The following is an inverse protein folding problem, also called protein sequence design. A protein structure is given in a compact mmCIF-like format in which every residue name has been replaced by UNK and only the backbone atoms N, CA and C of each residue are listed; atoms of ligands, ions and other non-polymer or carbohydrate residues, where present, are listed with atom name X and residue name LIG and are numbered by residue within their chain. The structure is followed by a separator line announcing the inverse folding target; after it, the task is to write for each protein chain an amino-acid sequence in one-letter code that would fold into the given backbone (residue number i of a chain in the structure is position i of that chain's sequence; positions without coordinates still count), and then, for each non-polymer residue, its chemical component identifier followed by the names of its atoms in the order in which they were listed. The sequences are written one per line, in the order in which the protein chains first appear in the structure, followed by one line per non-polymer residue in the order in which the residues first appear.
data_IF_584893837812
#
_entry.id   IF_584893837812
#
_cell.length_a   1.000
_cell.length_b   1.000
_cell.length_c   1.000
_cell.angle_alpha   90.00
_cell.angle_beta   90.00
_cell.angle_gamma   90.00
#
_symmetry.space_group_name_H-M   'P 1'
#
loop_
_entity.id
_entity.type
_entity.pdbx_description
1 polymer ?
#
# COMPACT_ATOMS: atom_id res chain seq x y z
N UNK A 1 31.76 -18.37 -16.57
CA UNK A 1 31.72 -19.27 -17.72
C UNK A 1 30.81 -19.55 -18.35
N UNK A 2 31.41 -19.01 -19.81
CA UNK A 2 30.16 -19.09 -21.27
C UNK A 2 29.85 -20.14 -21.71
N UNK A 3 28.75 -21.11 -21.75
CA UNK A 3 28.62 -22.32 -22.05
C UNK A 3 28.52 -21.75 -23.73
N UNK A 4 29.49 -22.47 -24.74
CA UNK A 4 29.58 -22.56 -26.40
C UNK A 4 28.59 -23.64 -25.99
N UNK A 5 27.44 -23.65 -27.53
CA UNK A 5 26.74 -25.00 -28.09
C UNK A 5 27.01 -25.12 -29.40
N UNK A 6 28.10 -26.16 -29.14
CA UNK A 6 28.84 -26.90 -30.57
C UNK A 6 27.32 -27.48 -31.34
N UNK A 7 27.22 -26.93 -32.44
CA UNK A 7 26.65 -27.44 -33.55
C UNK A 7 27.05 -28.09 -34.68
N UNK A 8 27.45 -29.61 -34.39
CA UNK A 8 27.56 -30.35 -35.80
C UNK A 8 26.19 -31.54 -35.29
N UNK A 9 25.21 -31.16 -36.43
CA UNK A 9 24.35 -32.34 -37.13
C UNK A 9 23.91 -31.82 -38.57
N UNK A 10 23.83 -31.69 -39.70
CA UNK A 10 23.87 -31.58 -40.94
C UNK A 10 22.75 -31.23 -41.10
N UNK A 11 22.41 -29.78 -41.22
CA UNK A 11 21.24 -29.41 -42.47
C UNK A 11 21.83 -28.31 -43.54
N UNK A 12 21.30 -28.26 -44.46
CA UNK A 12 21.93 -28.04 -45.25
C UNK A 12 22.83 -26.28 -45.39
N UNK A 13 23.18 -26.02 -45.87
CA UNK A 13 24.03 -24.55 -45.72
C UNK A 13 23.44 -23.27 -46.18
N UNK A 14 22.27 -23.48 -47.06
CA UNK A 14 20.86 -23.00 -47.55
C UNK A 14 20.22 -22.61 -46.64
N UNK A 15 19.66 -23.21 -46.00
CA UNK A 15 18.92 -23.21 -44.43
C UNK A 15 18.81 -22.17 -43.52
N UNK A 16 20.08 -22.10 -43.56
CA UNK A 16 21.19 -21.61 -41.97
C UNK A 16 21.49 -19.68 -42.99
N UNK A 17 21.97 -19.97 -43.92
CA UNK A 17 22.25 -18.33 -44.76
C UNK A 17 20.58 -17.69 -44.92
N UNK A 18 19.79 -18.05 -45.06
CA UNK A 18 18.09 -17.51 -44.93
C UNK A 18 17.88 -17.17 -43.44
N UNK A 19 18.52 -18.03 -42.58
CA UNK A 19 17.49 -17.97 -40.72
C UNK A 19 18.65 -17.01 -40.68
N UNK A 20 19.82 -16.76 -41.01
CA UNK A 20 20.80 -15.63 -40.34
C UNK A 20 21.30 -14.79 -40.75
N UNK A 21 20.55 -14.26 -42.01
CA UNK A 21 20.37 -12.96 -43.14
C UNK A 21 19.22 -11.72 -42.38
N UNK A 22 18.62 -12.02 -41.23
CA UNK A 22 17.85 -11.25 -41.11
C UNK A 22 17.33 -10.88 -38.83
N UNK A 23 18.84 -10.37 -38.84
CA UNK A 23 19.14 -9.42 -37.88
C UNK A 23 18.25 -8.14 -38.70
N UNK A 24 16.67 -8.05 -38.80
CA UNK A 24 16.08 -6.90 -39.38
C UNK A 24 15.60 -6.00 -37.97
N UNK A 25 15.89 -4.75 -38.22
CA UNK A 25 15.39 -3.58 -37.00
C UNK A 25 14.51 -4.22 -36.34
N UNK A 26 13.09 -4.75 -36.63
CA UNK A 26 11.66 -5.72 -35.92
C UNK A 26 12.38 -6.74 -35.05
N UNK A 27 13.33 -7.79 -35.55
CA UNK A 27 13.24 -8.76 -35.04
C UNK A 27 12.04 -9.64 -34.08
N UNK A 28 11.41 -9.67 -35.63
CA UNK A 28 10.28 -10.41 -35.67
C UNK A 28 10.17 -11.26 -36.82
N UNK A 29 9.97 -12.75 -36.22
CA UNK A 29 9.97 -13.77 -37.02
C UNK A 29 9.07 -13.98 -38.09
N UNK A 30 9.38 -14.47 -39.42
CA UNK A 30 8.89 -14.37 -40.66
C UNK A 30 8.40 -12.94 -40.82
N UNK A 31 9.13 -11.94 -40.88
CA UNK A 31 8.75 -10.56 -41.08
C UNK A 31 10.00 -10.08 -41.83
N UNK A 32 10.05 -9.80 -43.02
CA UNK A 32 10.59 -8.89 -43.98
C UNK A 32 10.91 -7.09 -43.92
N UNK A 33 11.83 -6.76 -43.58
CA UNK A 33 11.60 -4.93 -43.70
C UNK A 33 12.21 -4.79 -45.02
N UNK A 34 11.20 -3.96 -45.19
CA UNK A 34 11.06 -3.31 -46.78
C UNK A 34 12.07 -2.37 -46.85
N UNK A 35 11.48 -0.99 -45.95
CA UNK A 35 12.33 0.03 -45.71
C UNK A 35 11.95 0.79 -44.71
N UNK A 36 12.92 1.85 -43.74
CA UNK A 36 12.87 1.88 -42.52
C UNK A 36 13.13 3.93 -42.95
N UNK A 37 12.39 4.57 -42.27
CA UNK A 37 11.69 5.88 -42.44
C UNK A 37 12.40 6.54 -40.62
N UNK A 38 13.18 7.33 -40.80
CA UNK A 38 13.56 7.72 -39.55
C UNK A 38 12.86 9.85 -39.82
N UNK A 39 11.81 9.71 -38.80
CA UNK A 39 12.08 11.12 -38.22
C UNK A 39 12.27 11.75 -36.84
N UNK A 40 12.58 13.12 -36.80
CA UNK A 40 12.87 13.87 -35.47
C UNK A 40 12.61 12.88 -34.61
N UNK A 41 11.21 12.57 -34.42
CA UNK A 41 11.16 11.60 -32.75
C UNK A 41 10.06 10.61 -33.09
N UNK A 42 10.28 9.70 -34.36
CA UNK A 42 9.93 7.89 -34.45
C UNK A 42 10.15 7.99 -35.94
N UNK A 43 10.74 6.37 -35.57
CA UNK A 43 10.58 5.20 -36.92
C UNK A 43 9.00 4.77 -37.14
N UNK A 44 9.52 5.11 -39.10
CA UNK A 44 8.52 4.24 -39.42
C UNK A 44 8.84 3.16 -40.67
N UNK A 45 8.51 1.71 -39.92
CA UNK A 45 9.42 0.22 -40.82
C UNK A 45 7.67 0.24 -41.24
N UNK A 46 8.25 -0.24 -42.69
CA UNK A 46 7.63 -0.98 -43.87
C UNK A 46 8.21 -2.30 -44.06
N UNK A 47 6.98 -2.79 -43.22
CA UNK A 47 7.10 -4.76 -43.47
C UNK A 47 6.51 -5.79 -43.93
N UNK A 48 6.22 -6.40 -44.62
CA UNK A 48 5.59 -7.76 -44.67
C UNK A 48 6.18 -9.16 -44.38
N UNK A 49 5.05 -9.85 -44.63
CA UNK A 49 5.66 -11.63 -44.33
C UNK A 49 6.34 -12.05 -45.37
N UNK A 50 7.37 -12.92 -44.78
CA UNK A 50 8.14 -13.89 -45.64
C UNK A 50 7.21 -14.91 -45.79
N UNK A 51 6.32 -15.40 -44.87
CA UNK A 51 5.98 -16.65 -45.23
C UNK A 51 4.18 -16.36 -45.25
N UNK A 52 3.35 -16.61 -45.82
CA UNK A 52 2.28 -16.18 -46.06
C UNK A 52 1.39 -17.66 -45.33
N UNK A 53 0.70 -17.68 -43.98
CA UNK A 53 -0.13 -18.82 -43.23
C UNK A 53 -1.66 -19.01 -43.95
N UNK A 54 -2.14 -19.33 -44.55
CA UNK A 54 -3.03 -19.87 -45.18
C UNK A 54 -4.41 -20.69 -44.65
N UNK A 55 -3.85 -20.74 -43.36
CA UNK A 55 -5.28 -21.46 -42.53
C UNK A 55 -6.01 -20.62 -42.22
N UNK A 56 -7.86 -21.30 -42.88
CA UNK A 56 -8.62 -20.50 -42.83
C UNK A 56 -8.83 -20.63 -41.17
N UNK A 57 -9.30 -19.01 -40.25
CA UNK A 57 -9.25 -19.23 -39.11
C UNK A 57 -10.98 -19.78 -38.63
N UNK A 58 -11.59 -20.31 -39.77
CA UNK A 58 -13.08 -20.82 -39.35
C UNK A 58 -13.47 -22.24 -39.69
N UNK A 59 -12.76 -23.03 -40.53
CA UNK A 59 -12.98 -24.30 -41.13
C UNK A 59 -11.51 -24.91 -41.11
N UNK A 60 -10.53 -24.35 -40.69
CA UNK A 60 -9.02 -24.87 -40.72
C UNK A 60 -8.23 -24.97 -42.08
N UNK A 61 -9.09 -25.09 -43.19
CA UNK A 61 -8.59 -25.22 -44.56
C UNK A 61 -7.30 -24.70 -44.88
N UNK A 62 -6.18 -24.93 -45.45
CA UNK A 62 -5.14 -24.34 -46.19
C UNK A 62 -5.93 -23.95 -47.62
N UNK A 63 -6.57 -24.07 -48.08
CA UNK A 63 -6.64 -23.82 -49.44
C UNK A 63 -7.17 -22.67 -49.15
N UNK A 64 -6.61 -21.85 -49.33
CA UNK A 64 -7.01 -20.32 -49.61
C UNK A 64 -6.11 -19.34 -50.67
N UNK A 65 -6.38 -18.36 -50.96
CA UNK A 65 -6.26 -17.51 -51.86
C UNK A 65 -5.88 -16.00 -51.80
N UNK A 66 -5.19 -15.52 -51.81
CA UNK A 66 -4.83 -14.29 -51.73
C UNK A 66 -5.76 -12.79 -52.67
N UNK A 67 -6.15 -12.67 -52.47
CA UNK A 67 -8.14 -11.59 -53.30
C UNK A 67 -7.05 -9.99 -53.13
N UNK A 68 -6.57 -9.67 -52.22
CA UNK A 68 -5.79 -8.17 -52.20
C UNK A 68 -4.74 -8.21 -51.10
N UNK A 69 -4.16 -7.15 -50.91
CA UNK A 69 -3.44 -6.96 -49.84
C UNK A 69 -3.78 -4.99 -49.43
N UNK A 70 -3.74 -5.41 -47.72
CA UNK A 70 -4.10 -3.87 -47.16
C UNK A 70 -3.11 -3.50 -45.94
N UNK A 71 -2.69 -2.32 -46.16
CA UNK A 71 -1.25 -1.80 -45.26
C UNK A 71 -1.94 -1.54 -44.06
N UNK A 72 -1.52 -2.00 -43.04
CA UNK A 72 -2.38 -1.99 -41.00
C UNK A 72 -0.97 -1.16 -40.74
N UNK A 73 -1.30 -0.46 -40.04
CA UNK A 73 -0.01 0.56 -39.14
C UNK A 73 -0.63 -0.44 -37.53
N UNK A 74 0.73 -0.61 -37.34
CA UNK A 74 0.64 -1.22 -35.11
C UNK A 74 1.62 -0.71 -34.72
N UNK A 75 1.64 -0.37 -33.39
CA UNK A 75 2.47 0.48 -32.77
C UNK A 75 3.67 -0.28 -32.07
N UNK A 76 4.75 -0.10 -31.96
CA UNK A 76 5.84 -1.00 -31.03
C UNK A 76 6.42 -0.65 -30.12
N UNK A 77 7.47 -1.07 -29.66
CA UNK A 77 8.23 -0.81 -28.81
C UNK A 77 9.23 0.32 -28.98
N UNK A 78 9.26 1.37 -28.56
CA UNK A 78 10.31 2.10 -28.70
C UNK A 78 12.14 1.25 -29.34
N UNK A 79 12.39 2.43 -29.81
CA UNK A 79 13.74 2.33 -30.64
C UNK A 79 14.87 4.08 -30.17
N UNK A 80 15.54 3.30 -29.22
CA UNK A 80 16.56 5.12 -30.00
C UNK A 80 15.75 6.45 -28.92
N UNK A 81 14.69 5.88 -27.72
CA UNK A 81 13.97 6.94 -27.56
C UNK A 81 12.91 7.63 -28.13
N UNK A 82 12.58 6.78 -29.69
CA UNK A 82 12.20 7.71 -30.61
C UNK A 82 10.69 6.41 -30.63
N UNK A 83 9.11 6.83 -30.73
CA UNK A 83 7.93 5.81 -31.13
C UNK A 83 8.39 5.09 -32.55
N UNK A 84 7.97 4.18 -32.41
CA UNK A 84 8.11 2.95 -33.66
C UNK A 84 6.73 2.87 -34.45
N UNK A 85 6.66 2.66 -35.38
CA UNK A 85 5.32 2.43 -36.12
C UNK A 85 5.37 1.44 -36.96
N UNK A 86 5.21 0.09 -36.79
CA UNK A 86 5.05 -1.04 -38.31
C UNK A 86 3.91 -0.41 -39.20
N UNK A 87 4.31 -0.16 -40.48
CA UNK A 87 3.18 0.17 -41.54
C UNK A 87 3.54 -1.54 -42.34
N UNK A 88 2.98 -2.61 -42.29
CA UNK A 88 2.85 -3.71 -42.48
C UNK A 88 1.77 -3.86 -43.43
N UNK A 89 2.44 -4.57 -44.74
CA UNK A 89 1.64 -5.18 -45.99
C UNK A 89 0.93 -6.28 -45.64
N UNK A 90 0.07 -6.23 -45.25
CA UNK A 90 -1.28 -7.62 -44.93
C UNK A 90 -1.59 -8.34 -46.01
N UNK A 91 -2.08 -8.86 -46.03
CA UNK A 91 -2.68 -9.87 -46.86
C UNK A 91 -4.35 -10.42 -46.97
N UNK A 92 -5.08 -10.02 -47.88
CA UNK A 92 -6.47 -10.74 -47.89
C UNK A 92 -6.57 -11.59 -48.49
N UNK A 93 -7.18 -12.98 -47.95
CA UNK A 93 -7.00 -14.14 -48.46
C UNK A 93 -8.82 -14.55 -48.28
N UNK A 94 -9.03 -15.10 -49.28
CA UNK A 94 -10.50 -15.72 -49.54
C UNK A 94 -10.14 -17.72 -49.16
N UNK A 95 -10.56 -18.41 -48.17
CA UNK A 95 -10.91 -19.58 -48.35
C UNK A 95 -12.06 -20.24 -48.79
N UNK A 96 -11.33 -21.09 -50.06
CA UNK A 96 -12.13 -21.87 -50.87
C UNK A 96 -13.11 -22.87 -50.34
N UNK A 97 -13.06 -23.20 -49.72
CA UNK A 97 -14.06 -24.39 -48.94
C UNK A 97 -15.12 -23.70 -48.46
N UNK A 98 -14.88 -22.76 -47.41
CA UNK A 98 -16.01 -21.79 -46.48
C UNK A 98 -16.52 -20.55 -47.31
N UNK A 99 -16.00 -19.88 -48.30
CA UNK A 99 -16.21 -19.01 -49.15
C UNK A 99 -15.76 -17.61 -48.28
N UNK A 100 -15.40 -17.98 -46.75
CA UNK A 100 -14.96 -16.79 -45.84
C UNK A 100 -13.91 -15.58 -46.08
N UNK A 101 -13.74 -14.59 -46.27
CA UNK A 101 -12.51 -13.94 -46.47
C UNK A 101 -12.41 -13.48 -44.88
N UNK A 102 -10.44 -13.29 -44.96
CA UNK A 102 -9.79 -12.88 -43.99
C UNK A 102 -8.37 -12.38 -44.01
N UNK A 103 -7.87 -11.68 -43.34
CA UNK A 103 -6.52 -11.22 -43.32
C UNK A 103 -5.46 -12.30 -42.95
N UNK A 104 -4.18 -12.52 -43.51
CA UNK A 104 -3.67 -13.33 -42.74
C UNK A 104 -3.28 -13.30 -41.14
N UNK A 105 -3.19 -13.98 -40.53
CA UNK A 105 -2.82 -14.22 -38.94
C UNK A 105 -1.50 -14.22 -39.05
N UNK A 106 -1.01 -13.03 -37.94
CA UNK A 106 -0.29 -12.66 -37.94
C UNK A 106 0.39 -13.22 -36.60
N UNK A 107 1.64 -14.42 -36.19
CA UNK A 107 2.06 -14.96 -34.86
C UNK A 107 2.65 -13.77 -33.51
N UNK A 108 3.36 -13.01 -34.49
CA UNK A 108 3.67 -11.27 -33.32
C UNK A 108 2.43 -10.80 -33.00
N UNK A 109 1.48 -11.08 -33.57
CA UNK A 109 -0.05 -9.85 -32.72
C UNK A 109 -0.44 -10.07 -31.57
N UNK A 110 -0.97 -9.58 -31.16
CA UNK A 110 -1.75 -10.14 -29.66
C UNK A 110 -3.11 -10.39 -30.26
N UNK A 111 -4.20 -11.25 -29.37
CA UNK A 111 -5.57 -11.60 -29.71
C UNK A 111 -6.32 -10.60 -29.39
N UNK A 112 -6.16 -10.15 -28.62
CA UNK A 112 -7.43 -8.56 -27.86
C UNK A 112 -6.64 -7.55 -28.11
N UNK A 113 -5.58 -7.12 -28.67
CA UNK A 113 -5.02 -6.06 -29.05
C UNK A 113 -3.88 -5.85 -30.38
N UNK A 114 -4.63 -4.83 -31.29
CA UNK A 114 -4.15 -4.24 -32.35
C UNK A 114 -2.71 -4.27 -32.22
N UNK A 115 -1.59 -4.63 -31.87
CA UNK A 115 -0.40 -4.27 -31.22
C UNK A 115 0.28 -5.65 -31.15
N UNK A 116 1.47 -5.43 -31.91
CA UNK A 116 2.11 -6.25 -30.94
C UNK A 116 2.21 -7.47 -29.58
N UNK A 117 2.52 -8.88 -29.88
CA UNK A 117 2.68 -9.43 -27.95
C UNK A 117 3.81 -8.57 -27.20
N UNK A 118 5.23 -8.12 -27.90
CA UNK A 118 6.02 -7.67 -27.39
C UNK A 118 5.66 -6.62 -26.53
N UNK A 119 4.77 -6.03 -27.46
CA UNK A 119 4.55 -4.09 -27.41
C UNK A 119 3.33 -4.26 -25.95
N UNK A 120 2.45 -5.23 -25.90
CA UNK A 120 1.42 -5.16 -25.00
C UNK A 120 2.30 -5.88 -23.56
N UNK A 121 3.15 -6.88 -23.90
CA UNK A 121 3.89 -7.33 -22.25
C UNK A 121 4.67 -6.07 -21.79
N UNK A 122 5.19 -5.31 -22.91
CA UNK A 122 6.17 -3.97 -22.45
C UNK A 122 5.12 -3.21 -21.74
N UNK A 123 4.00 -2.72 -22.22
CA UNK A 123 2.98 -2.00 -21.47
C UNK A 123 2.88 -2.63 -20.46
N UNK A 124 2.33 -3.76 -20.24
CA UNK A 124 2.04 -4.38 -18.96
C UNK A 124 3.27 -4.01 -17.50
N UNK A 125 4.55 -4.65 -17.99
CA UNK A 125 5.71 -4.13 -17.20
C UNK A 125 6.25 -3.19 -17.03
N UNK A 126 6.05 -2.16 -17.75
CA UNK A 126 6.49 -0.67 -17.53
C UNK A 126 5.21 0.03 -16.76
N UNK A 127 4.13 -0.47 -17.37
CA UNK A 127 3.28 0.16 -16.59
C UNK A 127 2.29 -0.09 -15.59
N UNK A 128 3.30 -0.84 -14.70
CA UNK A 128 3.34 -1.56 -13.69
C UNK A 128 4.30 -0.43 -12.57
N UNK A 129 4.87 0.37 -12.79
CA UNK A 129 6.33 0.75 -12.34
C UNK A 129 6.10 2.27 -12.65
N UNK A 130 5.47 2.78 -13.70
CA UNK A 130 5.60 4.17 -13.90
C UNK A 130 3.87 4.55 -14.36
N UNK A 131 3.90 6.51 -14.60
CA UNK A 131 2.51 6.43 -14.33
C UNK A 131 1.88 5.72 -15.89
N UNK A 132 0.98 5.89 -16.50
CA UNK A 132 -0.09 5.72 -17.94
C UNK A 132 0.39 6.36 -18.71
N UNK A 133 0.41 7.71 -18.55
CA UNK A 133 0.93 8.83 -19.09
C UNK A 133 2.24 8.97 -19.62
N UNK A 134 2.99 8.58 -18.64
CA UNK A 134 4.39 8.34 -19.18
C UNK A 134 4.74 6.91 -20.42
N UNK A 135 3.81 5.95 -20.14
CA UNK A 135 4.30 4.67 -21.05
C UNK A 135 2.82 5.25 -22.10
N UNK A 136 2.60 6.06 -22.26
CA UNK A 136 1.43 6.44 -23.41
C UNK A 136 2.08 7.25 -24.12
N UNK A 137 2.90 8.13 -23.66
CA UNK A 137 4.07 8.98 -24.48
C UNK A 137 5.18 8.29 -24.57
N UNK A 138 5.26 7.46 -24.33
CA UNK A 138 6.61 6.62 -25.10
C UNK A 138 6.09 6.09 -26.24
N UNK A 139 5.47 5.58 -25.93
CA UNK A 139 5.08 4.85 -27.41
C UNK A 139 4.14 5.59 -28.30
N UNK A 140 3.57 6.42 -28.14
CA UNK A 140 3.18 8.11 -28.75
C UNK A 140 1.86 7.28 -29.09
N UNK A 141 1.12 6.79 -28.07
CA UNK A 141 -0.41 6.32 -27.71
C UNK A 141 -1.63 7.15 -26.93
N UNK A 142 -2.80 6.93 -27.38
CA UNK A 142 -3.59 7.56 -25.85
C UNK A 142 -3.49 6.67 -24.95
N UNK A 143 -3.58 7.71 -23.58
CA UNK A 143 -3.21 6.57 -22.53
C UNK A 143 -4.70 5.75 -22.18
N UNK A 144 -5.57 6.07 -22.96
CA UNK A 144 -7.05 4.67 -22.64
C UNK A 144 -6.48 3.81 -22.99
N UNK A 145 -5.55 3.84 -24.64
CA UNK A 145 -4.81 2.23 -24.52
C UNK A 145 -4.29 1.91 -23.88
N UNK A 146 -3.20 2.16 -23.21
CA UNK A 146 -2.22 1.43 -21.65
C UNK A 146 -3.39 1.07 -21.13
N UNK A 147 -4.43 2.06 -20.68
CA UNK A 147 -5.36 1.73 -19.37
C UNK A 147 -5.78 0.22 -19.84
N UNK A 148 -6.45 0.11 -21.21
CA UNK A 148 -7.36 -1.40 -21.37
C UNK A 148 -6.00 -2.08 -21.53
N UNK A 149 -5.14 -1.97 -22.09
CA UNK A 149 -3.77 -3.06 -21.74
C UNK A 149 -3.83 -3.26 -20.59
N UNK A 150 -3.71 -2.65 -19.56
CA UNK A 150 -3.34 -3.37 -18.51
C UNK A 150 -5.01 -3.34 -17.76
N UNK A 151 -6.53 -3.32 -17.56
CA UNK A 151 -7.23 -3.47 -17.61
C UNK A 151 -7.38 -5.14 -17.86
N UNK A 152 -6.95 -5.65 -19.30
CA UNK A 152 -7.06 -7.05 -19.83
C UNK A 152 -6.48 -7.85 -19.08
N UNK A 153 -5.05 -7.92 -18.86
CA UNK A 153 -4.06 -8.33 -17.77
C UNK A 153 -4.81 -8.18 -16.27
N UNK A 154 -5.05 -7.24 -15.67
CA UNK A 154 -5.52 -7.28 -14.68
C UNK A 154 -6.93 -8.50 -14.38
N UNK A 155 -7.65 -8.25 -15.33
CA UNK A 155 -8.56 -9.55 -14.84
C UNK A 155 -8.07 -10.77 -15.53
N UNK A 156 -6.73 -10.91 -16.75
CA UNK A 156 -6.15 -12.50 -16.43
C UNK A 156 -5.57 -13.01 -15.15
N UNK A 157 -4.72 -11.83 -14.51
CA UNK A 157 -4.18 -12.38 -13.24
C UNK A 157 -5.32 -12.35 -12.08
N UNK A 158 -5.84 -12.12 -11.83
CA UNK A 158 -6.90 -11.81 -10.54
C UNK A 158 -7.65 -13.55 -10.63
N UNK A 159 -7.82 -13.93 -11.64
CA UNK A 159 -8.31 -15.47 -11.58
C UNK A 159 -6.88 -16.43 -11.12
N UNK A 160 -5.92 -15.95 -11.16
CA UNK A 160 -4.79 -16.61 -11.01
C UNK A 160 -3.86 -16.22 -9.53
N UNK A 161 -4.45 -15.39 -8.96
CA UNK A 161 -4.01 -14.79 -7.77
C UNK A 161 -4.40 -16.17 -6.61
N UNK A 162 -3.05 -16.46 -5.88
CA UNK A 162 -3.41 -17.21 -4.70
C UNK A 162 -3.34 -16.21 -3.30
N UNK A 163 -4.92 -16.21 -3.02
CA UNK A 163 -4.97 -15.52 -2.21
C UNK A 163 -5.37 -16.33 -0.54
N UNK A 164 -3.90 -16.45 -0.24
CA UNK A 164 -3.55 -16.99 1.16
C UNK A 164 -4.20 -15.93 2.41
N UNK A 165 -4.76 -16.64 3.39
CA UNK A 165 -4.74 -16.01 4.35
C UNK A 165 -3.44 -15.61 5.65
N UNK A 166 -3.17 -14.97 6.16
CA UNK A 166 -2.47 -14.81 6.88
C UNK A 166 -2.41 -15.48 8.76
N UNK A 167 -1.70 -15.65 9.36
CA UNK A 167 -2.13 -15.92 10.49
C UNK A 167 -2.46 -14.81 11.40
N UNK A 168 -1.60 -13.38 11.26
CA UNK A 168 -2.03 -11.96 11.94
C UNK A 168 -2.27 -11.50 10.52
N UNK A 169 -3.73 -10.84 11.01
CA UNK A 169 -4.28 -10.32 9.82
C UNK A 169 -4.49 -8.38 10.59
N UNK A 170 -3.99 -7.57 9.33
CA UNK A 170 -4.29 -6.50 9.89
C UNK A 170 -5.37 -5.60 8.67
N UNK A 171 -6.14 -5.07 9.19
CA UNK A 171 -7.33 -4.51 8.48
C UNK A 171 -7.48 -2.67 8.96
N UNK A 172 -7.37 -2.12 8.02
CA UNK A 172 -7.11 -0.50 8.33
C UNK A 172 -8.29 0.25 7.22
N UNK A 173 -7.98 1.53 7.02
CA UNK A 173 -8.83 2.24 6.02
C UNK A 173 -7.65 3.53 5.32
N UNK A 174 -7.57 3.80 4.28
CA UNK A 174 -6.84 4.51 3.32
C UNK A 174 -7.97 5.38 2.96
N UNK A 175 -7.68 6.99 3.06
CA UNK A 175 -8.30 8.04 2.49
C UNK A 175 -7.91 8.49 1.13
N UNK A 176 -8.48 8.28 0.15
CA UNK A 176 -8.01 8.84 -1.21
C UNK A 176 -9.76 9.20 -2.20
N UNK A 177 -9.32 9.58 -3.17
CA UNK A 177 -10.56 10.33 -4.06
C UNK A 177 -11.56 10.08 -3.56
N UNK A 178 -11.73 11.02 -2.19
CA UNK A 178 -12.98 11.59 -1.29
C UNK A 178 -13.79 10.39 -0.69
N UNK A 179 -13.24 9.45 -0.60
CA UNK A 179 -13.63 7.54 -0.09
C UNK A 179 -12.60 6.86 1.14
N UNK A 180 -13.10 6.02 1.92
CA UNK A 180 -12.34 5.43 2.97
C UNK A 180 -12.71 4.33 1.98
N UNK A 181 -11.20 3.75 1.53
CA UNK A 181 -10.83 2.45 1.45
C UNK A 181 -10.34 1.07 2.69
N UNK A 182 -11.04 0.17 2.36
CA UNK A 182 -10.12 -1.09 3.17
C UNK A 182 -9.04 -1.76 2.83
N UNK A 183 -8.67 -1.55 3.44
CA UNK A 183 -6.89 -2.19 3.60
C UNK A 183 -6.53 -3.27 4.28
N UNK A 184 -6.39 -4.29 3.62
CA UNK A 184 -5.88 -5.42 4.16
C UNK A 184 -4.42 -6.15 4.23
N UNK A 185 -4.00 -6.45 4.93
CA UNK A 185 -2.20 -7.11 5.54
C UNK A 185 -1.82 -8.11 6.46
N UNK A 186 -1.03 -9.05 5.58
CA UNK A 186 -0.15 -9.60 6.25
C UNK A 186 0.66 -9.00 7.49
N UNK A 187 0.34 -8.79 8.42
CA UNK A 187 1.15 -8.13 9.36
C UNK A 187 2.56 -8.78 9.76
N UNK A 188 2.53 -10.00 9.32
CA UNK A 188 3.68 -10.97 10.15
C UNK A 188 5.22 -10.61 8.56
N UNK A 189 4.14 -11.08 6.98
CA UNK A 189 4.95 -10.60 6.61
C UNK A 189 5.02 -9.08 5.87
N UNK A 190 4.69 -8.43 6.14
CA UNK A 190 4.48 -7.11 5.96
C UNK A 190 4.13 -6.45 4.49
N UNK A 191 3.06 -7.72 3.98
CA UNK A 191 2.54 -7.46 2.73
C UNK A 191 1.26 -6.85 2.78
N UNK A 192 1.00 -5.93 1.97
CA UNK A 192 -1.12 -5.72 1.09
C UNK A 192 -0.98 -7.16 0.90
N UNK A 193 -1.95 -7.44 1.19
CA UNK A 193 -2.99 -8.60 0.81
C UNK A 193 -4.38 -8.73 -0.29
N UNK A 194 -5.01 -7.31 0.53
CA UNK A 194 -6.19 -7.20 -0.40
C UNK A 194 -6.47 -5.37 -0.02
N UNK A 195 -7.10 -4.55 -1.03
CA UNK A 195 -7.86 -3.32 -0.87
C UNK A 195 -9.32 -3.19 -1.37
N UNK A 196 -10.35 -3.09 -0.54
CA UNK A 196 -11.75 -2.71 -1.06
C UNK A 196 -12.34 -1.54 -1.24
N UNK A 197 -13.10 -0.78 -2.07
CA UNK A 197 -13.53 0.54 -2.26
C UNK A 197 -14.50 0.43 -1.03
N UNK A 198 -15.06 -0.65 -0.39
CA UNK A 198 -16.41 -0.30 0.31
C UNK A 198 -15.15 -1.04 1.80
N UNK A 199 -16.45 -0.34 3.01
CA UNK A 199 -15.30 -0.93 4.14
C UNK A 199 -16.58 -1.10 4.87
N UNK A 200 -18.07 -1.09 4.93
CA UNK A 200 -19.01 -1.90 5.27
C UNK A 200 -18.64 -3.24 6.35
N UNK A 201 -19.60 -3.26 7.16
CA UNK A 201 -19.29 -4.87 7.98
C UNK A 201 -19.38 -6.18 6.64
N UNK A 202 -20.43 -6.26 5.64
CA UNK A 202 -20.36 -6.94 4.38
C UNK A 202 -19.21 -7.13 3.81
N UNK A 203 -19.14 -5.62 3.57
CA UNK A 203 -17.63 -5.51 2.61
C UNK A 203 -16.26 -6.70 3.16
N UNK A 204 -16.18 -6.14 4.40
CA UNK A 204 -14.93 -6.46 5.45
C UNK A 204 -14.83 -8.12 5.63
N UNK A 205 -16.26 -8.92 5.55
CA UNK A 205 -16.37 -10.24 5.73
C UNK A 205 -16.19 -10.71 4.10
N UNK A 206 -16.99 -10.03 3.36
CA UNK A 206 -16.86 -10.85 1.58
C UNK A 206 -14.98 -10.86 1.42
N UNK A 207 -14.45 -9.79 1.97
CA UNK A 207 -12.91 -9.72 1.40
C UNK A 207 -11.83 -10.98 2.42
N UNK A 208 -12.27 -10.77 3.95
CA UNK A 208 -11.65 -12.03 4.44
C UNK A 208 -11.91 -13.73 4.02
N UNK A 209 -13.39 -13.76 3.54
CA UNK A 209 -13.72 -14.92 2.92
C UNK A 209 -13.18 -15.47 1.57
N UNK A 210 -12.61 -14.53 1.04
CA UNK A 210 -11.93 -14.36 -0.09
C UNK A 210 -10.45 -15.34 0.12
N UNK A 211 -10.10 -15.00 1.26
CA UNK A 211 -8.92 -15.75 1.83
C UNK A 211 -8.99 -16.90 1.98
N UNK A 212 -8.00 -17.57 1.43
CA UNK A 212 -7.84 -19.61 1.14
C UNK A 212 -7.19 -19.84 2.77
N UNK A 213 -7.82 -20.42 3.31
CA UNK A 213 -7.64 -20.55 4.81
C UNK A 213 -8.38 -19.92 6.15
N UNK A 214 -9.00 -18.45 5.53
CA UNK A 214 -9.68 -17.69 6.11
C UNK A 214 -9.92 -18.17 7.83
N UNK A 215 -10.06 -19.09 7.91
CA UNK A 215 -10.71 -19.98 9.23
C UNK A 215 -9.58 -19.96 9.82
N UNK A 216 -8.19 -20.16 9.56
CA UNK A 216 -6.58 -20.47 10.53
C UNK A 216 -6.31 -18.71 10.59
N UNK A 217 -7.54 -18.00 10.93
CA UNK A 217 -6.79 -16.72 11.11
C UNK A 217 -6.98 -16.53 12.13
N UNK A 218 -5.90 -15.83 13.01
CA UNK A 218 -5.48 -16.36 14.80
C UNK A 218 -5.73 -15.02 15.29
N UNK A 219 -5.27 -13.87 14.67
CA UNK A 219 -4.93 -12.64 15.37
C UNK A 219 -5.47 -11.48 14.37
N UNK A 220 -6.45 -10.60 14.59
CA UNK A 220 -7.06 -9.02 13.53
C UNK A 220 -7.05 -8.09 14.60
N UNK A 221 -5.98 -7.61 13.94
CA UNK A 221 -5.35 -6.01 14.23
C UNK A 221 -6.29 -5.02 13.50
N UNK A 222 -6.91 -4.24 14.47
CA UNK A 222 -8.13 -3.59 13.94
C UNK A 222 -7.90 -2.02 14.84
N UNK A 223 -8.51 -0.70 13.85
CA UNK A 223 -8.97 0.09 14.64
C UNK A 223 -10.47 -0.13 15.03
N UNK A 224 -10.33 1.30 16.48
CA UNK A 224 -11.48 1.08 16.95
C UNK A 224 -13.01 1.87 16.42
N UNK A 225 -12.98 0.97 15.51
CA UNK A 225 -14.10 1.25 14.41
C UNK A 225 -15.37 0.09 14.66
N UNK A 226 -16.48 -0.08 15.11
CA UNK A 226 -17.10 -0.75 16.11
C UNK A 226 -17.64 -1.85 14.05
N UNK A 227 -17.83 -1.79 13.39
CA UNK A 227 -18.06 -2.62 11.63
C UNK A 227 -16.99 -3.34 11.43
N UNK A 228 -16.07 -3.05 12.01
CA UNK A 228 -14.77 -4.03 11.97
C UNK A 228 -14.99 -5.24 13.21
N UNK A 229 -15.00 -4.83 13.99
CA UNK A 229 -15.05 -5.75 15.31
C UNK A 229 -16.18 -6.74 15.50
N UNK A 230 -17.03 -5.95 14.60
CA UNK A 230 -18.48 -7.14 14.28
C UNK A 230 -18.35 -7.50 13.31
N UNK A 231 -17.66 -7.27 12.26
CA UNK A 231 -17.70 -8.58 11.16
C UNK A 231 -16.64 -9.64 11.52
N UNK A 232 -15.22 -9.24 12.36
CA UNK A 232 -14.42 -9.94 12.83
C UNK A 232 -15.19 -11.55 13.94
N UNK A 233 -15.91 -10.48 14.85
CA UNK A 233 -16.28 -11.48 16.09
C UNK A 233 -17.39 -12.51 15.01
N UNK A 234 -18.41 -11.97 14.06
CA UNK A 234 -19.45 -12.89 13.74
C UNK A 234 -18.70 -13.69 12.71
N UNK A 235 -17.64 -13.30 11.49
CA UNK A 235 -16.62 -14.29 11.03
C UNK A 235 -15.58 -15.17 12.04
N UNK A 236 -14.95 -15.09 12.17
CA UNK A 236 -13.65 -15.63 12.89
C UNK A 236 -14.08 -15.34 14.79
N UNK A 237 -15.23 -16.39 15.21
CA UNK A 237 -15.25 -16.33 16.33
C UNK A 237 -14.16 -16.49 17.26
N UNK A 238 -13.05 -17.31 17.22
CA UNK A 238 -12.14 -18.23 17.80
C UNK A 238 -10.76 -16.89 17.81
N UNK A 239 -10.54 -15.83 16.78
CA UNK A 239 -9.75 -15.24 16.02
C UNK A 239 -9.77 -14.27 17.77
N UNK A 240 -8.40 -13.64 17.94
CA UNK A 240 -8.15 -12.35 18.99
C UNK A 240 -8.31 -11.35 18.39
N UNK A 241 -8.57 -10.21 18.74
CA UNK A 241 -8.47 -8.97 18.26
C UNK A 241 -7.86 -8.01 18.83
N UNK A 242 -6.97 -7.50 18.35
CA UNK A 242 -5.80 -6.64 18.54
C UNK A 242 -6.57 -5.14 18.23
N UNK A 243 -6.72 -4.00 19.15
CA UNK A 243 -6.68 -2.43 18.62
C UNK A 243 -5.32 -2.21 18.38
N UNK A 244 -5.57 -1.36 17.49
CA UNK A 244 -3.98 -0.56 17.44
C UNK A 244 -3.53 0.59 18.33
N UNK A 245 -2.86 0.45 18.87
CA UNK A 245 -2.26 1.44 19.89
C UNK A 245 -1.88 3.04 19.58
N UNK A 246 -1.60 2.86 18.46
CA UNK A 246 -1.80 4.22 17.55
C UNK A 246 -3.16 5.11 17.52
N UNK A 247 -4.21 4.69 17.36
CA UNK A 247 -5.40 5.27 17.50
C UNK A 247 -5.93 5.30 18.92
N UNK A 248 -5.67 4.65 20.25
CA UNK A 248 -5.30 5.03 21.97
C UNK A 248 -4.60 5.87 21.84
N UNK A 249 -3.55 6.44 21.42
CA UNK A 249 -2.63 7.32 21.47
C UNK A 249 -3.09 8.47 20.75
N UNK A 250 -3.66 8.57 19.73
CA UNK A 250 -4.01 9.45 19.37
C UNK A 250 -5.24 10.28 19.83
N UNK A 251 -6.10 9.48 19.74
CA UNK A 251 -7.42 10.08 21.83
C UNK A 251 -6.83 10.80 22.24
N UNK A 252 -5.44 10.33 23.33
CA UNK A 252 -5.40 11.53 23.94
C UNK A 252 -4.47 12.79 23.18
N UNK A 253 -3.73 12.56 22.03
CA UNK A 253 -3.58 13.72 21.91
C UNK A 253 -4.41 14.91 21.16
N UNK A 254 -5.60 14.28 20.83
CA UNK A 254 -7.19 14.59 20.62
C UNK A 254 -7.63 15.64 21.78
N UNK A 255 -7.52 14.84 22.85
CA UNK A 255 -7.90 16.29 24.37
C UNK A 255 -6.53 16.55 24.33
N UNK A 256 -5.33 16.60 24.41
CA UNK A 256 -4.50 17.81 23.95
C UNK A 256 -5.16 18.86 23.77
N UNK A 257 -5.38 18.81 22.20
CA UNK A 257 -5.88 19.73 21.35
C UNK A 257 -7.02 20.06 21.50
N UNK A 258 -7.93 19.32 22.38
CA UNK A 258 -9.43 19.73 22.41
C UNK A 258 -9.03 21.07 23.45
N UNK A 259 -8.40 21.00 25.20
CA UNK A 259 -7.86 21.70 26.03
C UNK A 259 -7.39 23.14 25.68
N UNK A 260 -6.19 22.41 24.40
CA UNK A 260 -5.62 23.69 23.41
C UNK A 260 -6.32 24.51 23.13
N UNK A 261 -7.44 24.25 22.50
CA UNK A 261 -9.21 24.99 21.17
C UNK A 261 -9.26 25.56 22.48
N UNK A 262 -9.81 24.93 23.56
CA UNK A 262 -10.57 25.78 24.57
C UNK A 262 -9.85 27.23 24.80
N UNK A 263 -8.59 26.92 25.33
CA UNK A 263 -8.08 28.06 26.00
C UNK A 263 -7.74 29.10 25.04
N UNK A 264 -7.56 28.84 23.61
CA UNK A 264 -7.37 29.53 22.49
C UNK A 264 -8.38 30.22 22.40
N UNK A 265 -9.28 29.91 22.92
CA UNK A 265 -10.76 30.71 22.45
C UNK A 265 -10.60 31.85 23.56
N UNK A 266 -9.78 32.68 24.75
CA UNK A 266 -9.98 33.54 25.43
C UNK A 266 -8.35 34.23 25.31
N UNK A 267 -7.66 33.84 24.30
CA UNK A 267 -6.59 34.50 23.98
C UNK A 267 -6.54 35.37 23.18
N UNK A 268 -5.83 36.88 23.30
CA UNK A 268 -5.68 37.92 21.92
C UNK A 268 -4.88 37.20 20.73
N UNK A 269 -5.43 37.84 19.72
CA UNK A 269 -5.14 37.63 18.57
C UNK A 269 -3.17 36.99 18.25
N UNK A 270 -2.65 37.87 18.84
CA UNK A 270 -1.30 37.93 18.41
C UNK A 270 -0.83 36.10 19.53
N UNK A 271 -1.52 35.78 20.51
CA UNK A 271 -1.39 34.77 21.26
C UNK A 271 -2.06 33.71 20.70
N UNK A 272 -2.92 33.89 19.93
CA UNK A 272 -3.76 33.00 19.51
C UNK A 272 -2.95 32.10 18.41
N UNK A 273 -2.31 33.10 17.23
CA UNK A 273 -1.09 32.28 16.05
C UNK A 273 -0.16 32.04 17.28
N UNK A 274 0.71 32.52 18.07
CA UNK A 274 1.71 31.64 18.50
C UNK A 274 1.20 30.22 19.14
N UNK A 275 0.07 29.99 19.65
CA UNK A 275 -0.14 28.77 20.39
C UNK A 275 -0.49 28.09 18.78
N UNK A 276 -1.29 28.70 18.13
CA UNK A 276 -1.35 27.64 16.82
C UNK A 276 -0.15 27.16 16.49
N UNK A 277 1.54 28.16 16.13
CA UNK A 277 2.36 27.44 16.04
C UNK A 277 3.12 26.32 16.69
N UNK A 278 3.31 26.60 18.03
CA UNK A 278 3.19 26.16 18.73
C UNK A 278 2.96 24.81 19.33
N UNK A 279 1.65 24.04 18.69
CA UNK A 279 0.64 23.40 18.82
C UNK A 279 1.38 22.14 18.82
N UNK A 280 2.70 21.95 18.31
CA UNK A 280 3.46 20.35 17.67
C UNK A 280 3.83 19.86 19.35
N UNK A 281 4.51 20.91 20.05
CA UNK A 281 5.20 20.68 20.96
C UNK A 281 4.50 20.20 22.03
N UNK A 282 2.88 20.98 22.43
CA UNK A 282 2.28 20.13 23.19
C UNK A 282 1.78 18.49 22.93
N UNK A 283 2.04 18.02 21.44
CA UNK A 283 1.36 16.88 21.11
C UNK A 283 2.97 15.71 21.33
N UNK A 284 3.70 16.30 21.31
CA UNK A 284 5.79 15.28 21.44
C UNK A 284 5.48 15.09 23.11
N UNK A 285 5.75 13.68 23.46
CA UNK A 285 5.97 13.32 24.57
C UNK A 285 6.86 14.20 24.97
N UNK A 286 7.63 14.02 26.45
CA UNK A 286 8.17 14.86 27.11
C UNK A 286 9.66 14.82 26.89
N UNK A 287 9.77 13.70 26.79
CA UNK A 287 11.86 13.56 26.31
C UNK A 287 11.68 13.77 24.84
N UNK A 288 10.55 14.31 23.90
CA UNK A 288 11.01 14.25 22.52
C UNK A 288 10.97 15.85 22.67
N UNK A 289 10.81 16.85 23.90
CA UNK A 289 10.93 18.52 23.37
C UNK A 289 12.58 18.18 23.88
N UNK A 290 13.32 18.56 22.66
CA UNK A 290 14.83 18.43 22.91
C UNK A 290 15.55 20.46 22.97
N UNK A 291 15.00 21.08 21.72
CA UNK A 291 14.49 22.07 21.43
C UNK A 291 14.78 23.10 22.67
N UNK A 292 15.93 24.35 22.38
CA UNK A 292 15.96 25.26 23.55
C UNK A 292 14.79 26.42 23.27
N UNK A 293 14.31 26.57 22.11
CA UNK A 293 13.26 26.99 21.76
C UNK A 293 12.06 26.52 22.03
N UNK A 294 12.04 25.02 21.65
CA UNK A 294 10.64 24.23 21.95
C UNK A 294 10.68 24.31 23.50
N UNK A 295 11.10 23.77 24.39
CA UNK A 295 11.37 23.74 25.92
C UNK A 295 11.00 25.18 26.27
N UNK A 296 11.40 26.58 25.96
CA UNK A 296 11.01 27.37 26.47
C UNK A 296 9.70 27.83 25.98
N UNK A 297 8.88 27.81 24.75
CA UNK A 297 7.45 28.04 24.52
C UNK A 297 6.83 27.14 24.75
N UNK A 298 6.81 25.63 25.54
CA UNK A 298 6.19 24.65 26.20
C UNK A 298 6.17 24.86 27.48
N UNK A 299 7.17 25.61 28.41
CA UNK A 299 7.58 26.34 29.77
C UNK A 299 6.65 27.60 29.83
N UNK A 300 6.51 28.22 28.71
CA UNK A 300 5.97 29.51 28.87
C UNK A 300 4.01 29.27 28.56
N UNK A 301 3.47 28.12 27.46
CA UNK A 301 2.35 27.79 27.71
C UNK A 301 1.75 27.18 28.76
N UNK A 302 2.54 26.16 29.62
CA UNK A 302 2.29 25.58 30.82
C UNK A 302 2.35 26.47 32.00
N UNK A 303 3.29 27.12 32.00
CA UNK A 303 3.33 28.32 33.39
C UNK A 303 2.27 29.11 33.46
N UNK A 304 1.68 29.67 32.08
CA UNK A 304 0.66 30.52 31.78
C UNK A 304 -0.43 29.67 31.95
N UNK A 305 -0.94 29.02 31.33
CA UNK A 305 -2.08 28.04 31.30
C UNK A 305 -1.88 26.97 32.51
N UNK A 306 -2.03 26.96 33.93
CA UNK A 306 -1.76 25.41 34.42
C UNK A 306 -2.73 24.36 34.11
N UNK A 307 -4.01 24.55 33.38
CA UNK A 307 -4.86 23.52 32.97
C UNK A 307 -4.20 22.69 31.49
N UNK A 308 -3.49 23.56 30.97
CA UNK A 308 -2.79 22.77 29.67
C UNK A 308 -1.33 21.71 30.24
N UNK A 309 -0.57 22.36 31.31
CA UNK A 309 0.34 21.32 31.90
C UNK A 309 -0.55 20.43 32.49
N UNK A 310 -1.77 20.45 33.36
CA UNK A 310 -2.34 19.54 33.56
C UNK A 310 -3.11 18.55 32.90
N UNK A 311 -3.69 18.89 31.58
CA UNK A 311 -4.04 18.14 30.17
C UNK A 311 -2.56 17.61 30.07
N UNK A 312 -1.56 17.97 29.62
CA UNK A 312 -0.63 17.56 29.28
C UNK A 312 -0.17 16.36 30.17
N UNK A 313 -0.35 16.74 31.42
CA UNK A 313 0.24 15.64 32.20
C UNK A 313 -0.38 14.13 32.18
N UNK A 314 -1.92 14.51 32.31
CA UNK A 314 -2.66 13.30 31.94
C UNK A 314 -2.26 12.53 30.76
N UNK A 315 -1.95 13.47 29.70
CA UNK A 315 -1.72 12.69 28.26
C UNK A 315 -0.42 12.08 28.37
N UNK A 316 0.59 12.52 29.10
CA UNK A 316 2.13 11.55 29.27
C UNK A 316 1.29 10.37 30.08
N UNK A 317 0.85 10.78 31.63
CA UNK A 317 0.07 9.15 32.35
C UNK A 317 -0.26 8.41 31.33
N UNK A 318 -1.41 8.60 30.42
CA UNK A 318 -2.51 7.73 29.34
C UNK A 318 -1.55 6.99 28.83
N UNK A 319 -0.72 7.68 28.31
CA UNK A 319 0.22 6.67 27.73
C UNK A 319 0.96 5.88 28.02
N UNK A 320 1.58 6.39 29.69
CA UNK A 320 2.44 5.72 30.63
C UNK A 320 1.46 4.12 30.61
N UNK A 321 0.87 4.08 30.00
CA UNK A 321 -0.52 2.56 30.56
C UNK A 321 1.16 1.46 29.67
N UNK A 322 0.98 1.84 28.66
CA UNK A 322 2.11 1.28 27.27
C UNK A 322 3.92 0.60 28.11
N UNK A 323 3.91 1.28 29.30
CA UNK A 323 5.27 0.71 29.91
C UNK A 323 4.73 -0.18 30.73
N UNK A 324 3.49 -0.53 30.84
CA UNK A 324 3.73 -1.73 31.57
C UNK A 324 4.17 -2.91 31.41
N UNK A 325 4.49 -3.59 32.67
CA UNK A 325 4.87 -4.46 31.84
C UNK A 325 4.24 -5.90 31.61
N UNK A 326 2.80 -6.01 32.47
CA UNK A 326 2.16 -7.01 32.03
C UNK A 326 0.46 -6.45 32.09
N UNK A 327 -0.70 -6.97 31.18
CA UNK A 327 -1.83 -6.71 31.48
C UNK A 327 -2.46 -6.81 32.32
N UNK A 328 -2.62 -7.33 33.31
CA UNK A 328 -2.76 -7.06 35.02
C UNK A 328 -1.97 -5.38 35.45
N UNK A 329 -1.13 -5.29 35.44
CA UNK A 329 -0.91 -3.99 35.80
C UNK A 329 -0.59 -3.26 35.37
N UNK A 330 -1.23 -2.85 33.74
CA UNK A 330 -1.73 -1.49 32.58
C UNK A 330 -3.58 -1.72 32.99
N UNK A 331 -4.20 -2.82 33.30
CA UNK A 331 -5.43 -2.75 34.29
C UNK A 331 -5.52 -1.60 34.95
N UNK A 332 -4.40 -2.24 36.47
CA UNK A 332 -4.65 -1.50 37.62
C UNK A 332 -4.20 -0.04 36.99
N UNK A 333 -3.12 0.19 36.53
CA UNK A 333 -2.79 1.49 36.37
C UNK A 333 -3.87 2.09 35.57
N UNK A 334 -4.67 2.29 34.54
CA UNK A 334 -5.78 2.72 33.78
C UNK A 334 -6.71 3.10 35.03
N UNK A 335 -6.87 2.08 35.77
CA UNK A 335 -7.93 2.32 36.79
C UNK A 335 -7.63 3.14 38.03
N UNK A 336 -6.65 3.30 38.12
CA UNK A 336 -5.99 4.47 38.77
C UNK A 336 -5.60 5.56 38.31
N UNK A 337 -5.73 5.69 36.76
CA UNK A 337 -5.37 7.16 35.94
C UNK A 337 -6.71 7.52 35.80
N UNK A 338 -7.89 7.17 36.18
CA UNK A 338 -9.14 7.18 35.92
C UNK A 338 -9.78 7.74 37.36
N UNK A 339 -9.02 7.14 37.98
CA UNK A 339 -9.30 7.65 39.57
C UNK A 339 -8.81 9.24 39.78
N UNK A 340 -7.90 9.22 39.62
CA UNK A 340 -6.62 10.53 39.52
C UNK A 340 -7.09 11.17 39.02
N UNK A 341 -8.11 11.27 37.36
CA UNK A 341 -8.22 12.26 36.66
C UNK A 341 -9.20 13.16 37.18
N UNK A 342 -8.82 14.54 37.15
CA UNK A 342 -9.22 15.86 37.61
C UNK A 342 -10.99 16.09 36.97
N UNK A 343 -11.64 16.72 37.24
CA UNK A 343 -12.89 17.31 36.29
C UNK A 343 -12.34 18.09 34.83
N UNK A 344 -11.26 18.67 35.13
CA UNK A 344 -10.80 19.53 33.81
C UNK A 344 -10.29 18.55 33.11
N UNK A 345 -9.76 17.79 33.46
CA UNK A 345 -8.91 16.57 32.27
C UNK A 345 -9.74 15.71 32.17
N UNK A 346 -10.78 15.27 32.48
CA UNK A 346 -12.32 14.13 32.32
C UNK A 346 -12.86 14.76 31.19
N UNK A 347 -13.20 16.15 31.40
CA UNK A 347 -13.91 17.02 30.38
C UNK A 347 -13.16 17.07 28.90
N UNK A 348 -11.92 17.04 28.52
CA UNK A 348 -11.43 16.92 27.76
C UNK A 348 -11.11 15.00 26.89
N UNK A 349 -10.71 14.53 28.01
CA UNK A 349 -10.47 13.02 27.92
C UNK A 349 -12.04 11.94 27.77
N UNK A 350 -12.81 12.79 27.83
CA UNK A 350 -14.00 11.89 27.69
C UNK A 350 -14.22 10.82 26.76
N UNK A 351 -13.77 11.30 25.38
CA UNK A 351 -13.77 10.06 24.51
C UNK A 351 -12.53 8.84 24.64
N UNK A 352 -12.22 9.49 25.08
CA UNK A 352 -10.58 8.50 25.30
C UNK A 352 -11.08 7.28 26.56
N UNK A 353 -11.62 7.94 27.43
CA UNK A 353 -11.68 7.06 28.70
C UNK A 353 -13.06 6.25 27.96
N UNK A 354 -14.46 6.52 27.56
CA UNK A 354 -14.98 6.03 27.01
C UNK A 354 -14.74 5.11 25.88
N UNK A 355 -13.66 4.99 25.06
CA UNK A 355 -13.46 4.06 23.87
C UNK A 355 -12.42 2.93 24.63
N UNK A 356 -11.44 3.71 25.56
CA UNK A 356 -10.83 2.52 26.22
C UNK A 356 -11.74 1.55 26.87
N UNK A 357 -12.80 2.06 27.88
CA UNK A 357 -13.83 1.38 28.36
C UNK A 357 -14.59 0.90 27.40
N UNK A 358 -14.93 0.80 25.95
CA UNK A 358 -15.75 0.45 25.27
C UNK A 358 -14.90 -0.95 24.41
N UNK A 359 -13.80 -0.68 24.83
CA UNK A 359 -12.86 -1.35 23.64
C UNK A 359 -11.62 -1.93 24.88
N UNK A 360 -11.98 -1.89 25.97
CA UNK A 360 -10.93 -2.62 27.00
C UNK A 360 -10.35 -3.81 26.35
N UNK A 361 -10.95 -4.78 26.58
CA UNK A 361 -10.41 -6.39 26.31
C UNK A 361 -9.59 -6.10 25.08
N UNK A 362 -10.13 -5.91 23.89
CA UNK A 362 -9.00 -5.50 22.67
C UNK A 362 -7.89 -4.94 22.62
N UNK A 363 -7.87 -3.73 23.35
CA UNK A 363 -7.02 -2.88 23.71
C UNK A 363 -5.56 -3.81 24.62
N UNK A 364 -6.32 -4.54 26.27
CA UNK A 364 -5.79 -4.72 26.56
C UNK A 364 -5.12 -6.45 26.45
N UNK A 365 -5.81 -6.76 25.14
CA UNK A 365 -5.21 -8.20 24.48
C UNK A 365 -3.65 -7.81 24.11
N UNK A 366 -3.03 -6.38 23.56
CA UNK A 366 -1.89 -5.85 23.16
C UNK A 366 -0.97 -6.68 23.98
N UNK A 367 -1.17 -6.68 25.26
CA UNK A 367 -0.04 -7.25 26.19
C UNK A 367 0.03 -8.57 26.26
N UNK A 368 -0.93 -9.92 25.72
CA UNK A 368 -0.23 -10.81 25.49
C UNK A 368 -0.35 -11.49 24.12
N UNK A 369 -0.95 -10.15 23.08
CA UNK A 369 -0.38 -10.13 21.60
C UNK A 369 -0.28 -8.89 21.19
N UNK A 370 1.69 -8.84 21.13
CA UNK A 370 2.23 -7.55 20.79
C UNK A 370 2.04 -7.09 19.75
N UNK A 371 0.95 -7.37 18.50
CA UNK A 371 0.98 -7.06 17.30
C UNK A 371 0.06 -5.86 16.98
N UNK A 372 0.99 -4.75 16.19
CA UNK A 372 0.21 -3.49 15.81
C UNK A 372 0.23 -3.58 14.26
N UNK A 373 -0.59 -2.69 13.73
CA UNK A 373 -1.00 -2.16 12.34
C UNK A 373 -0.17 -0.98 12.07
N UNK A 374 1.10 -1.12 12.52
CA UNK A 374 2.36 0.11 11.85
C UNK A 374 2.19 -0.02 10.36
N UNK A 375 2.96 -1.75 10.20
CA UNK A 375 2.71 -2.06 8.79
C UNK A 375 1.62 -1.32 7.71
N UNK A 376 0.42 -1.78 8.10
CA UNK A 376 -0.69 -1.49 7.33
C UNK A 376 -0.45 0.52 7.33
N UNK A 377 -0.19 1.19 7.86
CA UNK A 377 0.25 2.56 7.67
C UNK A 377 1.27 2.92 6.72
N UNK A 378 1.87 2.32 7.10
CA UNK A 378 3.36 2.13 6.26
C UNK A 378 2.71 2.39 4.78
N UNK A 379 2.32 0.61 4.84
CA UNK A 379 1.55 0.91 3.19
C UNK A 379 0.37 1.59 2.82
N UNK A 380 -0.42 2.24 3.50
CA UNK A 380 -1.37 3.49 3.36
C UNK A 380 -0.65 5.05 3.04
N UNK A 381 0.62 4.99 3.04
CA UNK A 381 1.50 6.40 2.95
C UNK A 381 1.66 5.76 1.96
N UNK A 382 2.64 4.61 1.53
CA UNK A 382 2.68 4.02 -0.40
C UNK A 382 1.30 4.12 -1.08
N UNK A 383 0.53 3.29 -0.74
CA UNK A 383 -1.33 3.23 -1.54
C UNK A 383 -1.09 5.21 -2.02
N UNK A 384 -1.06 6.46 -0.87
CA UNK A 384 -1.36 7.22 -1.37
C UNK A 384 -0.20 8.24 -1.83
N UNK A 385 0.99 7.60 -1.78
CA UNK A 385 2.13 7.60 -3.23
C UNK A 385 1.91 7.67 -4.63
N UNK A 386 1.17 5.87 -4.78
CA UNK A 386 1.48 5.72 -5.61
C UNK A 386 -0.23 6.43 -6.39
N UNK A 387 -1.35 6.90 -5.78
CA UNK A 387 -2.30 7.62 -6.10
C UNK A 387 -2.49 8.81 -6.47
N UNK A 388 -1.59 9.60 -6.12
CA UNK A 388 -0.92 10.75 -6.05
C UNK A 388 -0.12 10.84 -7.34
N UNK A 389 0.91 9.98 -8.07
CA UNK A 389 1.71 9.89 -8.97
C UNK A 389 1.12 9.37 -9.91
N UNK A 390 -0.46 8.79 -10.18
CA UNK A 390 -1.58 7.94 -11.18
C UNK A 390 -2.02 9.27 -11.76
N UNK A 391 -2.57 10.24 -10.82
CA UNK A 391 -3.30 11.51 -11.63
C UNK A 391 -4.00 11.10 -12.39
N UNK A 392 -5.08 10.37 -11.37
CA UNK A 392 -6.27 10.07 -11.75
C UNK A 392 -6.88 8.41 -12.69
N UNK A 393 -5.79 7.70 -11.29
CA UNK A 393 -5.91 6.35 -11.43
C UNK A 393 -7.09 6.18 -11.02
N UNK A 394 -8.78 5.05 -11.48
CA UNK A 394 -9.00 4.12 -10.96
C UNK A 394 -9.00 3.80 -9.43
N UNK A 395 -10.10 3.20 -8.63
CA UNK A 395 -9.57 2.26 -7.75
C UNK A 395 -8.73 0.87 -8.58
N UNK A 396 -9.50 0.06 -9.02
CA UNK A 396 -8.91 -0.86 -9.75
C UNK A 396 -7.28 -0.74 -9.87
N UNK A 397 -7.66 0.36 -11.14
CA UNK A 397 -5.94 0.19 -11.34
C UNK A 397 -5.22 0.54 -10.25
N UNK A 398 -5.26 1.08 -9.11
CA UNK A 398 -4.49 1.48 -8.02
C UNK A 398 -4.38 -0.03 -7.34
N UNK A 399 -5.08 -0.50 -7.38
CA UNK A 399 -5.04 -2.04 -6.49
C UNK A 399 -4.58 -2.91 -7.35
N UNK A 400 -4.68 -2.92 -8.66
CA UNK A 400 -4.15 -3.90 -9.83
C UNK A 400 -1.98 -3.31 -9.65
N UNK A 401 -1.98 -2.35 -9.50
CA UNK A 401 -0.72 -2.03 -9.59
C UNK A 401 -0.08 -2.67 -8.06
N UNK A 402 -0.60 -2.35 -6.89
CA UNK A 402 -0.57 -2.56 -5.82
C UNK A 402 -0.07 -3.91 -5.49
N UNK A 403 -1.06 -4.86 -5.86
CA UNK A 403 -1.18 -6.37 -5.57
C UNK A 403 -0.52 -7.08 -7.29
N UNK A 404 -0.69 -6.86 -7.97
CA UNK A 404 -0.30 -7.61 -9.67
C UNK A 404 1.13 -7.55 -9.84
N UNK A 405 1.67 -5.81 -9.60
CA UNK A 405 3.01 -5.87 -10.12
C UNK A 405 4.40 -6.50 -9.06
N UNK A 406 4.86 -7.30 -9.71
CA UNK A 406 6.71 -7.46 -8.89
C UNK A 406 7.39 -6.24 -9.52
N UNK A 407 7.11 -5.92 -7.51
CA UNK A 407 8.18 -4.96 -7.60
C UNK A 407 6.82 -2.93 -6.91
N UNK A 408 6.30 -3.88 -7.21
CA UNK A 408 4.31 -2.53 -6.82
C UNK A 408 4.94 -2.70 -4.97
N UNK A 409 4.89 -3.74 -4.32
CA UNK A 409 5.31 -4.17 -2.89
C UNK A 409 5.88 -5.36 -2.50
N UNK A 410 7.02 -5.64 -3.89
CA UNK A 410 7.76 -6.30 -3.31
C UNK A 410 8.55 -4.89 -2.39
N UNK A 411 8.62 -4.40 -1.86
CA UNK A 411 9.55 -4.43 -0.49
C UNK A 411 10.41 -5.59 -0.84
N UNK A 412 11.83 -5.29 -1.34
CA UNK A 412 12.78 -6.25 -1.18
C UNK A 412 12.71 -7.03 0.04
N UNK A 413 12.53 -8.43 0.22
CA UNK A 413 12.74 -9.45 0.70
C UNK A 413 13.76 -9.09 2.19
N UNK A 414 14.72 -8.46 1.23
CA UNK A 414 16.04 -8.11 2.02
C UNK A 414 15.89 -6.89 2.41
N UNK A 415 14.75 -5.94 2.92
CA UNK A 415 14.78 -4.47 3.27
C UNK A 415 14.01 -4.84 4.43
N UNK A 416 13.02 -6.16 4.57
CA UNK A 416 12.48 -6.05 5.67
C UNK A 416 12.71 -7.38 6.47
N UNK A 417 13.56 -8.34 5.77
CA UNK A 417 14.17 -9.64 6.99
C UNK A 417 14.72 -8.50 7.83
N UNK A 418 14.85 -8.16 8.94
CA UNK A 418 15.41 -7.93 10.22
C UNK A 418 15.01 -8.72 10.55
N UNK A 419 15.98 -9.49 11.36
CA UNK A 419 15.35 -11.16 12.47
C UNK A 419 14.20 -10.60 13.11
N UNK A 420 13.22 -11.22 13.46
CA UNK A 420 11.98 -10.86 14.79
C UNK A 420 13.37 -10.76 15.96
N UNK A 421 12.91 -9.00 16.05
CA UNK A 421 13.69 -8.37 17.57
C UNK A 421 12.91 -9.10 18.62
N UNK A 422 13.71 -9.59 19.84
CA UNK A 422 13.31 -10.10 20.99
C UNK A 422 12.38 -8.99 20.99
N UNK A 423 11.01 -9.09 22.05
CA UNK A 423 10.37 -7.86 22.80
C UNK A 423 11.52 -7.08 23.27
N UNK A 424 12.44 -6.48 23.65
CA UNK A 424 13.12 -5.22 23.77
C UNK A 424 14.07 -4.65 22.89
N UNK A 425 13.70 -5.29 21.79
CA UNK A 425 14.41 -4.87 20.62
C UNK A 425 14.00 -4.08 18.97
N UNK A 426 12.22 -3.99 19.47
CA UNK A 426 11.75 -2.96 18.89
C UNK A 426 12.22 -1.56 18.28
N UNK A 427 12.67 -1.82 17.15
CA UNK A 427 13.31 -0.67 16.12
C UNK A 427 12.65 -0.11 15.58
N UNK A 428 12.54 1.27 16.14
CA UNK A 428 11.48 2.49 15.92
C UNK A 428 11.97 2.62 13.91
N UNK A 429 10.96 2.28 13.44
CA UNK A 429 10.63 2.72 11.82
C UNK A 429 9.95 3.75 11.61
N UNK A 430 10.28 4.85 11.81
CA UNK A 430 9.92 6.49 11.80
C UNK A 430 8.31 6.20 11.74
N UNK A 431 7.70 6.34 13.51
CA UNK A 431 6.79 7.08 13.95
C UNK A 431 6.81 8.29 13.53
N UNK A 432 5.46 8.99 13.13
CA UNK A 432 5.56 10.15 13.55
C UNK A 432 5.72 10.85 15.35
N UNK A 433 7.33 10.87 15.46
CA UNK A 433 7.34 11.68 16.61
C UNK A 433 6.87 11.07 17.84
N UNK A 434 6.10 9.84 18.00
CA UNK A 434 5.40 9.15 19.08
C UNK A 434 5.86 7.96 19.64
N UNK A 435 6.76 8.23 19.96
CA UNK A 435 8.21 6.85 20.78
C UNK A 435 7.37 6.50 21.64
N UNK A 436 6.95 5.18 21.45
CA UNK A 436 5.86 4.32 22.53
C UNK A 436 6.80 3.68 23.87
N UNK A 437 8.38 3.61 23.60
CA UNK A 437 9.18 3.43 24.39
C UNK A 437 10.09 4.18 24.35
N UNK A 438 10.52 4.61 25.74
CA UNK A 438 11.28 6.20 26.69
C UNK A 438 11.58 6.39 28.10
N UNK A 439 10.54 5.36 28.28
CA UNK A 439 10.65 5.68 29.90
C UNK A 439 11.60 4.68 31.22
N UNK A 440 12.49 5.02 31.53
CA UNK A 440 12.94 3.97 32.23
C UNK A 440 12.15 3.91 33.62
N UNK A 441 12.23 2.88 34.12
CA UNK A 441 10.93 2.48 35.37
C UNK A 441 10.97 3.32 36.72
N UNK A 442 12.01 4.26 36.75
CA UNK A 442 12.10 5.29 37.79
C UNK A 442 11.51 6.23 37.39
N UNK A 443 11.40 6.67 36.04
CA UNK A 443 10.79 7.54 35.56
C UNK A 443 9.28 7.63 35.13
N UNK A 444 8.63 6.27 35.24
CA UNK A 444 6.85 6.28 35.25
C UNK A 444 6.68 6.65 36.52
N UNK A 445 7.57 6.12 37.86
CA UNK A 445 6.91 6.95 38.95
C UNK A 445 7.21 8.40 39.23
N UNK A 446 8.42 9.06 38.44
CA UNK A 446 8.07 10.97 38.35
C UNK A 446 7.08 11.01 38.15
N UNK A 447 6.39 11.04 36.16
CA UNK A 447 5.35 10.98 35.50
C UNK A 447 4.11 10.82 36.50
N UNK A 448 3.90 9.88 36.97
CA UNK A 448 2.78 9.51 37.74
C UNK A 448 2.96 9.91 39.24
N UNK A 449 3.95 10.58 39.87
CA UNK A 449 4.23 11.38 41.32
C UNK A 449 3.32 12.38 41.04
N UNK A 450 4.30 13.26 39.92
CA UNK A 450 3.87 14.67 39.22
C UNK A 450 2.30 14.52 39.18
N UNK A 451 2.09 13.45 38.84
CA UNK A 451 0.06 13.76 37.99
C UNK A 451 -0.59 13.35 39.55
N UNK A 452 0.07 12.83 40.63
CA UNK A 452 -0.43 12.29 41.85
C UNK A 452 -0.50 13.45 42.29
N UNK A 453 0.93 14.56 42.44
CA UNK A 453 0.62 16.15 43.13
C UNK A 453 -0.11 17.05 42.83
N UNK A 454 -0.43 17.03 41.79
CA UNK A 454 -1.52 17.93 40.89
C UNK A 454 -2.84 17.47 41.25
N UNK A 455 -3.43 16.10 41.56
CA UNK A 455 -4.62 15.84 42.25
C UNK A 455 -4.65 15.85 43.52
N UNK A 456 -3.87 16.42 44.29
CA UNK A 456 -4.49 17.05 45.59
C UNK A 456 -4.71 15.71 47.13
N UNK A 457 -4.19 14.53 46.57
CA UNK A 457 -4.67 13.48 47.24
C UNK A 457 -2.89 13.16 47.93
N UNK A 458 -3.00 13.24 49.48
CA UNK A 458 -2.25 12.95 50.13
C UNK A 458 -2.58 11.39 50.10
N UNK A 459 -1.73 10.38 50.60
CA UNK A 459 -1.53 8.85 50.91
C UNK A 459 -1.56 8.08 49.28
N UNK A 460 -0.67 7.72 48.63
CA UNK A 460 -0.52 5.96 48.44
C UNK A 460 0.81 5.46 47.49
N UNK A 461 1.59 4.52 48.61
CA UNK A 461 2.94 4.27 48.18
C UNK A 461 2.54 3.18 47.09
N UNK A 462 3.66 3.37 45.76
CA UNK A 462 3.60 2.60 44.83
C UNK A 462 4.26 1.37 45.03
N UNK A 463 4.47 0.30 45.16
CA UNK A 463 5.31 -0.88 45.40
C UNK A 463 5.43 -1.47 44.30
N UNK A 464 6.40 -0.71 43.15
CA UNK A 464 7.12 -1.70 42.46
C UNK A 464 7.56 -2.33 42.91
N UNK A 465 7.64 -3.59 42.61
CA UNK A 465 8.50 -4.90 42.55
C UNK A 465 9.63 -4.54 41.96
N UNK A 466 10.71 -4.69 42.66
CA UNK A 466 11.95 -4.33 42.41
C UNK A 466 12.59 -5.61 41.67
N UNK A 467 12.49 -6.37 40.83
CA UNK A 467 12.99 -7.79 40.56
C UNK A 467 14.94 -7.42 40.15
N UNK A 468 15.53 -8.31 40.73
CA UNK A 468 16.64 -8.83 40.87
C UNK A 468 16.52 -9.45 39.28
#
# INVERSE_FOLDING_TARGET
MLKVWDCHESRSHEDIAIYLKSCTVLNLRNVSVLQLEENEDSYVIHAESVVIVRDCPECRSADSVVIGKRVQRYVDTQMHAKTVRISFTRKRLKCKPCGKTYFEPLEWLHEDFRMPKRTVDYIVKRAAKVPFLSVASELGVDEKTIRNVFANYVAAIENKHDWQAPRVLGIDETHFSQKMHLVMTDIEKRTLLDMRKDRSQDATQKAIMRLRGWKNIEIVCIDMWRPYRTAVKQLLPNAIVVVDRFHVAKMANEAMEKARKAIRRELSDKERKKLKNDRKILLKRRDNIKGLNELASFDFWTNEFPELMEVYNAKEAYLGMWDMPTRQLAEEYWENWKALSTPAVRRHFKDAIRAIDNWHEYIFNWWDYPYTNAVTESLNNTIKAVFRNGRGYSFEVLRAKLLYTKGGLETTVNSLNQPIPEPTEMILIDEPEMSFHGTTVGRILEVWEQYKKQANTHDWDFKLISKE
#
